data_IF_272447353039
#
_entry.id   IF_272447353039
#
_cell.length_a   1.000
_cell.length_b   1.000
_cell.length_c   1.000
_cell.angle_alpha   90.00
_cell.angle_beta   90.00
_cell.angle_gamma   90.00
#
_symmetry.space_group_name_H-M   'P 1'
#
loop_
_entity.id
_entity.type
_entity.pdbx_description
1 polymer ?
#
# COMPACT_ATOMS: atom_id res chain seq x y z
N UNK A 1 -12.48 -24.59 18.51
CA UNK A 1 -12.59 -23.95 17.11
C UNK A 1 -11.06 -24.02 16.83
N UNK A 2 -10.86 -24.67 15.32
CA UNK A 2 -9.55 -24.50 14.78
C UNK A 2 -9.11 -22.66 14.73
N UNK A 3 -8.58 -22.30 15.63
CA UNK A 3 -8.07 -20.82 14.88
C UNK A 3 -6.61 -21.26 13.60
N UNK A 4 -7.20 -21.13 12.55
CA UNK A 4 -6.46 -21.70 11.32
C UNK A 4 -5.66 -20.21 11.60
N UNK A 5 -4.46 -20.55 12.02
CA UNK A 5 -3.51 -19.63 11.99
C UNK A 5 -3.00 -19.26 10.27
N UNK A 6 -3.31 -18.28 9.92
CA UNK A 6 -3.36 -17.47 8.93
C UNK A 6 -1.90 -17.26 8.20
N UNK A 7 -1.62 -18.06 7.80
CA UNK A 7 -0.02 -17.81 7.11
C UNK A 7 0.46 -15.83 7.05
N UNK A 8 1.52 -15.66 7.35
CA UNK A 8 2.13 -14.40 7.26
C UNK A 8 2.01 -14.05 6.03
N UNK A 9 2.25 -14.89 5.07
CA UNK A 9 1.98 -14.24 3.25
C UNK A 9 0.70 -14.33 3.20
N UNK A 10 -0.46 -14.50 3.83
CA UNK A 10 -1.75 -14.43 3.51
C UNK A 10 -1.80 -12.95 4.27
N UNK A 11 -1.52 -12.52 5.66
CA UNK A 11 -2.14 -10.94 6.00
C UNK A 11 -1.14 -9.97 4.71
N UNK A 12 0.69 -10.49 4.39
CA UNK A 12 1.05 -9.60 3.52
C UNK A 12 0.25 -9.41 2.27
N UNK A 13 -0.30 -10.61 1.50
CA UNK A 13 -1.06 -9.82 0.29
C UNK A 13 -2.44 -9.06 0.55
N UNK A 14 -2.97 -9.54 1.95
CA UNK A 14 -4.00 -8.51 2.03
C UNK A 14 -3.50 -7.10 2.53
N UNK A 15 -2.49 -7.00 3.04
CA UNK A 15 -2.12 -5.53 3.28
C UNK A 15 -1.32 -4.48 1.79
N UNK A 16 -0.53 -5.57 1.07
CA UNK A 16 -0.18 -5.33 -0.14
C UNK A 16 -1.60 -4.89 -0.87
N UNK A 17 -2.89 -5.36 -1.01
CA UNK A 17 -4.42 -5.03 -1.72
C UNK A 17 -4.85 -3.80 -1.37
N UNK A 18 -4.50 -4.01 0.22
CA UNK A 18 -5.03 -2.95 0.66
C UNK A 18 -4.13 -1.17 0.66
N UNK A 19 -2.63 -1.78 0.63
CA UNK A 19 -1.84 -0.34 0.17
C UNK A 19 -2.16 -0.07 -1.41
N UNK A 20 -2.22 -0.70 -2.37
CA UNK A 20 -2.23 -0.90 -3.42
C UNK A 20 -3.72 0.03 -3.99
N UNK A 21 -4.74 -0.25 -3.14
CA UNK A 21 -6.05 0.78 -3.46
C UNK A 21 -6.05 2.40 -2.80
N UNK A 22 -5.21 2.39 -1.50
CA UNK A 22 -5.32 3.16 -0.95
C UNK A 22 -4.50 3.93 -1.96
N UNK A 23 -3.36 3.62 -2.84
CA UNK A 23 -2.20 4.27 -3.48
C UNK A 23 -3.43 4.78 -4.44
N UNK A 24 -3.98 4.37 -4.97
CA UNK A 24 -5.55 4.36 -6.53
C UNK A 24 -6.20 5.64 -6.08
N UNK A 25 -6.41 5.45 -4.63
CA UNK A 25 -7.43 6.98 -4.22
C UNK A 25 -6.74 7.83 -4.01
N UNK A 26 -5.42 7.92 -3.38
CA UNK A 26 -4.59 9.06 -3.51
C UNK A 26 -4.40 9.46 -4.62
N UNK A 27 -3.94 8.87 -5.35
CA UNK A 27 -3.46 9.42 -6.83
C UNK A 27 -4.55 10.16 -7.78
N UNK A 28 -6.05 9.49 -7.31
CA UNK A 28 -6.88 9.86 -7.91
C UNK A 28 -7.61 10.85 -7.23
N UNK A 29 -7.41 10.98 -5.94
CA UNK A 29 -7.59 12.66 -4.89
C UNK A 29 -6.55 13.50 -5.57
N UNK A 30 -5.06 13.35 -5.64
CA UNK A 30 -4.59 14.13 -6.69
C UNK A 30 -4.56 14.76 -8.09
N UNK A 31 -5.05 14.35 -8.98
CA UNK A 31 -5.59 14.55 -9.80
C UNK A 31 -6.89 15.33 -9.97
N UNK A 32 -7.93 15.31 -9.00
CA UNK A 32 -9.36 15.46 -8.72
C UNK A 32 -8.95 17.07 -7.96
N UNK A 33 -8.04 17.05 -7.19
CA UNK A 33 -7.55 18.28 -6.70
C UNK A 33 -6.93 19.73 -7.82
N UNK A 34 -7.07 21.26 -7.73
CA UNK A 34 -6.67 21.94 -8.42
C UNK A 34 -5.31 21.95 -7.67
N UNK A 35 -4.24 22.93 -8.71
CA UNK A 35 -2.82 22.96 -8.30
C UNK A 35 -3.04 23.39 -6.95
N UNK A 36 -2.07 22.88 -6.07
CA UNK A 36 -1.56 23.68 -4.76
C UNK A 36 -1.32 22.34 -3.36
N UNK A 37 -1.14 23.09 -2.38
CA UNK A 37 -0.74 22.09 -1.34
C UNK A 37 -1.65 20.85 -0.92
N UNK A 38 -2.73 21.00 -1.65
CA UNK A 38 -3.75 19.59 -1.43
C UNK A 38 -3.28 18.50 -2.53
N UNK A 39 -3.39 19.04 -3.91
CA UNK A 39 -2.78 18.39 -4.54
C UNK A 39 -1.32 17.48 -4.19
N UNK A 40 -0.33 18.35 -3.98
CA UNK A 40 0.88 17.96 -3.68
C UNK A 40 0.78 16.78 -2.48
N UNK A 41 0.17 17.06 -1.21
CA UNK A 41 -0.18 16.33 -0.48
C UNK A 41 -0.51 14.59 -0.92
N UNK A 42 -1.34 14.76 -1.27
CA UNK A 42 -1.97 13.56 -2.15
C UNK A 42 -0.81 13.08 -3.19
N UNK A 43 -0.01 13.55 -3.93
CA UNK A 43 0.93 12.95 -4.59
C UNK A 43 1.98 12.20 -3.50
N UNK A 44 2.57 13.42 -2.76
CA UNK A 44 3.50 12.77 -1.71
C UNK A 44 3.08 11.52 -0.82
N UNK A 45 1.82 11.17 -0.39
CA UNK A 45 0.62 10.30 0.05
C UNK A 45 1.09 9.05 -0.72
N UNK A 46 0.67 9.45 -2.11
CA UNK A 46 0.85 7.82 -3.46
C UNK A 46 2.66 7.47 -3.36
N UNK A 47 3.31 8.45 -3.03
CA UNK A 47 4.82 8.25 -3.29
C UNK A 47 5.03 7.41 -2.16
N UNK A 48 4.92 7.39 -1.03
CA UNK A 48 5.15 6.92 0.41
C UNK A 48 4.26 5.66 0.75
N UNK A 49 3.05 5.68 0.06
CA UNK A 49 2.73 4.13 -0.04
C UNK A 49 3.72 3.51 -0.70
N UNK A 50 4.12 3.75 -2.01
CA UNK A 50 4.85 2.87 -3.42
C UNK A 50 6.09 2.45 -2.28
N UNK A 51 6.55 3.48 -1.25
CA UNK A 51 7.79 2.78 -1.15
C UNK A 51 7.44 1.94 0.24
N UNK A 52 6.27 1.59 0.49
CA UNK A 52 5.79 1.21 1.42
C UNK A 52 5.68 -0.28 0.93
N UNK A 53 4.83 -0.45 -0.12
CA UNK A 53 4.93 -1.34 -0.88
C UNK A 53 5.98 -2.03 -1.08
N UNK A 54 7.05 -1.61 -1.96
CA UNK A 54 8.47 -2.12 -1.80
C UNK A 54 9.01 -2.77 -0.90
N UNK A 55 8.45 -1.93 0.91
CA UNK A 55 8.84 -3.23 1.84
C UNK A 55 8.41 -4.39 2.00
N UNK A 56 7.00 -4.20 1.57
CA UNK A 56 5.87 -5.45 1.59
C UNK A 56 6.61 -6.61 0.63
N UNK A 57 7.08 -6.20 -0.46
CA UNK A 57 7.98 -7.32 -1.47
C UNK A 57 9.14 -7.61 -1.45
N UNK A 58 10.05 -7.03 -0.42
CA UNK A 58 10.75 -7.11 0.36
C UNK A 58 11.03 -8.33 1.65
N UNK A 59 9.94 -8.14 2.06
CA UNK A 59 9.54 -8.66 3.08
C UNK A 59 8.93 -10.16 2.44
N UNK A 60 8.38 -10.11 1.67
CA UNK A 60 7.37 -11.43 1.14
C UNK A 60 9.07 -12.16 0.61
N UNK A 61 9.81 -11.80 -0.16
CA UNK A 61 11.15 -11.94 -0.65
C UNK A 61 12.13 -13.12 0.32
N UNK A 62 11.74 -12.42 1.65
CA UNK A 62 12.45 -13.05 3.03
C UNK A 62 11.98 -14.29 3.42
N UNK A 63 10.08 -14.28 3.52
CA UNK A 63 9.90 -15.40 4.07
C UNK A 63 9.86 -16.34 3.02
N UNK A 64 9.62 -16.31 1.36
CA UNK A 64 9.36 -16.79 0.73
C UNK A 64 10.76 -18.09 0.34
N UNK A 65 12.01 -17.51 0.88
CA UNK A 65 13.05 -18.48 1.14
C UNK A 65 13.50 -19.34 2.39
#
# INVERSE_FOLDING_TARGET
MPTTIQSPLYHLARARNDLLDARMAALDAAHALAPGSRRNRATELAEKITDTLGFCERLQMAVTR
#
